data_IF_306531836742
#
_entry.id   IF_306531836742
#
_cell.length_a   1.000
_cell.length_b   1.000
_cell.length_c   1.000
_cell.angle_alpha   90.00
_cell.angle_beta   90.00
_cell.angle_gamma   90.00
#
_symmetry.space_group_name_H-M   'P 1'
#
loop_
_entity.id
_entity.type
_entity.pdbx_description
1 polymer ?
#
# COMPACT_ATOMS: atom_id res chain seq x y z
N UNK A 1 -7.20 15.80 6.55
CA UNK A 1 -7.08 13.94 6.54
C UNK A 1 -7.24 14.24 4.96
N UNK A 2 -6.05 13.02 4.33
CA UNK A 2 -5.66 12.56 3.25
C UNK A 2 -6.80 11.55 2.54
N UNK A 3 -7.32 11.64 2.18
CA UNK A 3 -8.64 10.57 1.28
C UNK A 3 -7.80 10.09 0.22
N UNK A 4 -8.31 9.03 0.28
CA UNK A 4 -8.06 7.47 -1.31
C UNK A 4 -9.12 6.93 -1.21
N UNK A 5 -9.57 6.12 -2.54
CA UNK A 5 -10.17 4.99 -2.67
C UNK A 5 -9.32 4.26 -2.86
N UNK A 6 -9.54 2.69 -2.45
CA UNK A 6 -8.70 1.54 -2.39
C UNK A 6 -9.02 0.37 -2.95
N UNK A 7 -8.53 -0.51 -3.68
CA UNK A 7 -9.01 -1.78 -3.25
C UNK A 7 -7.70 -2.29 -2.85
N UNK A 8 -8.32 -3.34 -1.95
CA UNK A 8 -7.37 -4.18 -1.03
C UNK A 8 -7.10 -5.06 -1.88
N UNK A 9 -5.65 -6.07 -1.81
CA UNK A 9 -5.35 -6.96 -2.40
C UNK A 9 -5.58 -8.24 -1.52
N UNK A 10 -5.95 -9.18 -2.35
CA UNK A 10 -6.48 -10.33 -1.66
C UNK A 10 -5.14 -11.12 -0.90
N UNK A 11 -4.88 -11.80 -0.06
CA UNK A 11 -4.15 -12.49 0.79
C UNK A 11 -2.85 -13.23 0.08
N UNK A 12 -3.64 -14.11 -1.01
CA UNK A 12 -2.56 -14.91 -1.84
C UNK A 12 -1.49 -14.20 -2.73
N UNK A 13 -2.62 -12.62 -3.36
CA UNK A 13 -1.47 -11.83 -4.35
C UNK A 13 -0.25 -11.18 -3.06
N UNK A 14 -0.97 -10.88 -2.36
CA UNK A 14 0.33 -10.02 -1.19
C UNK A 14 1.27 -10.94 -0.85
N UNK A 15 1.22 -12.32 -0.87
CA UNK A 15 2.23 -13.43 -0.32
C UNK A 15 3.20 -13.48 -1.32
N UNK A 16 2.66 -13.40 -2.42
CA UNK A 16 3.58 -13.36 -3.82
C UNK A 16 4.35 -12.55 -3.97
N UNK A 17 3.75 -11.16 -3.56
CA UNK A 17 4.64 -9.85 -3.58
C UNK A 17 5.40 -9.73 -2.99
N UNK A 18 5.22 -10.82 -1.68
CA UNK A 18 6.67 -10.42 -0.51
C UNK A 18 7.42 -11.75 -0.71
N UNK A 19 7.21 -12.11 -1.24
CA UNK A 19 8.19 -13.52 -1.43
C UNK A 19 9.10 -13.14 -2.51
N UNK A 20 8.39 -12.39 -3.47
CA UNK A 20 9.47 -11.34 -4.45
C UNK A 20 10.18 -10.45 -3.98
N UNK A 21 9.72 -9.55 -3.33
CA UNK A 21 10.48 -8.35 -2.63
C UNK A 21 11.21 -8.74 -1.19
N UNK A 22 11.31 -10.14 -0.65
CA UNK A 22 12.45 -10.61 0.03
C UNK A 22 13.32 -11.12 -0.37
N UNK A 23 13.56 -11.18 -2.33
CA UNK A 23 14.86 -11.70 -2.78
C UNK A 23 15.37 -10.24 -3.31
N UNK A 24 14.99 -9.19 -3.46
CA UNK A 24 15.93 -7.90 -3.89
C UNK A 24 15.87 -7.27 -3.10
N UNK A 25 15.10 -7.25 -1.65
CA UNK A 25 15.12 -5.98 -0.88
C UNK A 25 17.04 -5.84 -1.02
N UNK A 26 17.85 -7.02 -0.59
CA UNK A 26 19.23 -6.70 -0.79
C UNK A 26 20.17 -5.99 -1.41
N UNK A 27 19.22 -5.96 -2.95
CA UNK A 27 19.87 -5.16 -4.46
C UNK A 27 19.22 -3.42 -3.84
N UNK A 28 18.64 -3.27 -3.07
CA UNK A 28 18.26 -1.80 -2.50
C UNK A 28 17.97 -1.80 -0.88
N UNK A 29 19.33 -1.57 -0.48
CA UNK A 29 19.57 -1.41 0.99
C UNK A 29 18.72 0.07 1.51
N UNK A 30 18.88 0.86 0.75
CA UNK A 30 18.32 2.12 0.83
C UNK A 30 16.99 2.39 0.67
N UNK A 31 16.17 1.36 -0.18
CA UNK A 31 15.05 1.56 -0.41
C UNK A 31 14.03 1.40 0.99
N UNK A 32 13.12 2.16 1.43
CA UNK A 32 12.08 2.02 2.24
C UNK A 32 10.72 1.40 0.89
N UNK A 33 11.06 -0.07 1.91
CA UNK A 33 10.32 -1.60 1.47
C UNK A 33 8.85 -1.29 2.51
N UNK A 34 7.63 -1.07 1.66
CA UNK A 34 6.06 -0.84 2.08
C UNK A 34 5.88 -2.07 2.79
N UNK A 35 5.26 -2.48 4.14
CA UNK A 35 5.03 -3.72 4.56
C UNK A 35 3.60 -4.17 3.91
N UNK A 36 3.76 -5.57 4.40
CA UNK A 36 3.00 -6.31 3.65
C UNK A 36 1.38 -6.28 3.71
N UNK A 37 1.07 -6.05 4.57
CA UNK A 37 -0.49 -5.37 5.28
C UNK A 37 -0.76 -3.75 4.47
N UNK A 38 0.30 -3.04 4.26
CA UNK A 38 0.00 -1.92 3.37
C UNK A 38 -0.15 -1.75 1.89
N UNK A 39 -0.03 -3.13 1.73
CA UNK A 39 -0.12 -2.59 -0.29
C UNK A 39 -2.02 -2.56 -0.58
N UNK A 40 -2.03 -2.27 -1.01
CA UNK A 40 -3.07 -1.74 -2.11
C UNK A 40 -3.07 -1.33 -3.21
N UNK A 41 -4.07 -1.54 -4.13
CA UNK A 41 -4.35 -0.77 -5.36
C UNK A 41 -4.81 0.88 -5.18
N UNK A 42 -4.48 1.98 -4.88
CA UNK A 42 -5.15 3.41 -5.15
C UNK A 42 -6.06 3.28 -6.59
N UNK A 43 -7.32 3.64 -6.53
CA UNK A 43 -8.08 4.21 -7.37
C UNK A 43 -8.56 5.09 -7.67
N UNK A 44 -8.62 5.86 -6.69
CA UNK A 44 -8.87 7.82 -6.66
C UNK A 44 -7.77 8.19 -5.47
N UNK A 45 -7.36 9.03 -6.03
CA UNK A 45 -7.20 10.46 -4.54
C UNK A 45 -8.41 11.33 -5.11
N UNK A 46 -9.17 11.76 -3.31
CA UNK A 46 -10.04 12.35 -3.08
C UNK A 46 -9.18 13.66 -2.73
N UNK A 47 -8.15 13.83 -2.24
CA UNK A 47 -7.25 15.11 -1.71
C UNK A 47 -7.40 15.34 0.03
N UNK A 48 -7.59 16.05 0.53
CA UNK A 48 -7.10 16.49 1.48
C UNK A 48 -8.65 17.16 1.78
N UNK A 49 -9.17 16.43 2.98
CA UNK A 49 -10.95 16.53 3.27
C UNK A 49 -10.46 17.35 5.17
N UNK A 50 -11.65 17.94 5.78
CA UNK A 50 -11.75 18.20 7.08
C UNK A 50 -12.71 16.50 7.50
N UNK A 51 -12.00 16.43 8.97
CA UNK A 51 -12.64 15.26 9.51
C UNK A 51 -14.29 15.03 9.81
N UNK A 52 -14.92 16.19 9.71
CA UNK A 52 -16.46 16.32 9.65
C UNK A 52 -17.17 15.23 8.05
N UNK A 53 -16.28 15.57 7.14
CA UNK A 53 -16.50 14.84 5.94
C UNK A 53 -16.95 13.21 5.71
N UNK A 54 -16.07 12.71 6.80
CA UNK A 54 -16.00 11.35 7.19
C UNK A 54 -16.77 10.57 8.11
N UNK A 55 -17.49 11.46 8.52
CA UNK A 55 -19.40 11.16 9.77
C UNK A 55 -20.44 10.69 8.76
#
# INVERSE_FOLDING_TARGET
MRLFVALDIDEEIRNRIQEFTEQIRGLAPYTRWLAPGSLHITLKFIGEKPEAFVQ
#
